data_IF_106665810728
#
_entry.id   IF_106665810728
#
_cell.length_a   1.000
_cell.length_b   1.000
_cell.length_c   1.000
_cell.angle_alpha   90.00
_cell.angle_beta   90.00
_cell.angle_gamma   90.00
#
_symmetry.space_group_name_H-M   'P 1'
#
loop_
_entity.id
_entity.type
_entity.pdbx_description
1 polymer ?
#
# COMPACT_ATOMS: atom_id res chain seq x y z
N UNK A 1 4.10 22.69 -15.34
CA UNK A 1 2.75 21.85 -15.08
C UNK A 1 2.27 22.90 -14.01
N UNK A 2 0.48 22.82 -13.68
CA UNK A 2 -0.10 24.06 -12.44
C UNK A 2 0.75 23.51 -11.60
N UNK A 3 0.44 24.54 -10.60
CA UNK A 3 1.09 24.56 -8.69
C UNK A 3 -0.10 23.64 -8.34
N UNK A 4 -0.09 23.03 -7.53
CA UNK A 4 -0.78 22.16 -6.58
C UNK A 4 -1.07 22.97 -5.23
N UNK A 5 -2.78 23.10 -5.64
CA UNK A 5 -3.27 23.57 -4.64
C UNK A 5 -4.03 22.68 -3.54
N UNK A 6 -3.00 22.96 -2.21
CA UNK A 6 -3.43 22.36 -1.09
C UNK A 6 -3.75 22.97 0.32
N UNK A 7 -5.21 21.93 0.91
CA UNK A 7 -5.43 22.57 1.74
C UNK A 7 -5.31 21.89 3.02
N UNK A 8 -4.63 22.35 4.06
CA UNK A 8 -4.14 21.86 5.49
C UNK A 8 -5.51 21.54 6.16
N UNK A 9 -5.96 20.58 6.81
CA UNK A 9 -6.81 20.88 7.99
C UNK A 9 -6.29 20.00 9.29
N UNK A 10 -6.00 20.54 10.03
CA UNK A 10 -5.56 20.52 11.34
C UNK A 10 -6.09 21.17 12.76
N UNK A 11 -6.33 20.39 13.55
CA UNK A 11 -6.97 21.59 14.92
C UNK A 11 -5.70 22.45 15.31
N UNK A 12 -4.19 21.87 15.39
CA UNK A 12 -2.84 22.89 16.02
C UNK A 12 -3.07 23.77 15.22
N UNK A 13 -2.52 24.79 15.60
CA UNK A 13 -2.50 25.69 14.85
C UNK A 13 -0.64 26.00 14.71
N UNK A 14 -0.13 25.27 15.42
CA UNK A 14 1.35 24.91 15.28
C UNK A 14 2.07 23.41 14.03
N UNK A 15 1.13 22.68 13.99
CA UNK A 15 1.08 21.67 12.99
C UNK A 15 0.47 22.07 11.95
N UNK A 16 -0.50 23.38 11.55
CA UNK A 16 -0.63 23.95 10.24
C UNK A 16 0.40 24.88 9.81
N UNK A 17 0.94 25.40 10.90
CA UNK A 17 2.07 25.98 10.79
C UNK A 17 3.46 25.46 9.86
N UNK A 18 3.56 23.91 10.56
CA UNK A 18 4.92 23.20 10.09
C UNK A 18 4.83 22.53 8.93
N UNK A 19 3.12 22.32 8.64
CA UNK A 19 3.00 21.69 7.62
C UNK A 19 3.47 22.74 6.21
N UNK A 20 2.73 23.54 6.20
CA UNK A 20 2.67 24.65 5.40
C UNK A 20 4.21 25.18 5.39
N UNK A 21 4.84 24.71 6.02
CA UNK A 21 6.07 25.54 5.83
C UNK A 21 7.26 24.57 5.27
N UNK A 22 6.68 23.30 5.65
CA UNK A 22 7.25 22.13 4.57
C UNK A 22 6.52 21.82 3.36
N UNK A 23 5.70 21.88 2.94
CA UNK A 23 4.80 21.90 1.52
C UNK A 23 4.83 23.15 0.73
N UNK A 24 5.14 24.70 1.25
CA UNK A 24 5.77 25.88 0.35
C UNK A 24 7.11 25.82 0.41
N UNK A 25 7.55 25.17 0.99
CA UNK A 25 9.63 24.42 0.27
C UNK A 25 9.60 23.60 -1.01
N UNK A 26 8.70 23.63 -1.50
CA UNK A 26 8.79 22.87 -3.04
C UNK A 26 7.94 24.25 -4.24
N UNK A 27 8.35 24.29 -4.98
CA UNK A 27 7.97 25.58 -5.45
C UNK A 27 6.85 24.77 -6.73
N UNK A 28 6.19 23.66 -6.42
CA UNK A 28 5.16 22.63 -7.74
C UNK A 28 4.05 23.12 -6.64
N UNK A 29 4.16 23.15 -5.17
CA UNK A 29 2.77 23.04 -4.59
C UNK A 29 2.70 24.57 -3.79
N UNK A 30 1.18 24.45 -3.39
CA UNK A 30 1.08 26.22 -3.04
C UNK A 30 -0.39 25.44 -1.85
N UNK A 31 0.19 26.27 -0.72
CA UNK A 31 -0.86 25.81 0.08
C UNK A 31 -2.21 27.10 0.15
N UNK A 32 -2.92 27.15 -0.05
CA UNK A 32 -4.07 27.78 -0.61
C UNK A 32 -5.27 28.12 0.66
N UNK A 33 -5.41 27.51 1.95
CA UNK A 33 -5.93 27.82 3.20
C UNK A 33 -5.74 26.75 4.00
N UNK A 34 -6.04 26.91 5.24
CA UNK A 34 -5.66 26.21 6.57
C UNK A 34 -7.46 26.30 7.14
N UNK A 35 -7.75 24.92 7.60
CA UNK A 35 -8.86 24.75 8.35
C UNK A 35 -8.51 24.28 9.75
N UNK A 36 -9.15 24.43 11.16
CA UNK A 36 -9.03 24.29 12.53
C UNK A 36 -9.84 22.61 12.69
N UNK A 37 -10.93 22.50 11.79
CA UNK A 37 -11.86 21.02 12.17
C UNK A 37 -11.85 20.30 10.63
N UNK A 38 -12.83 19.57 10.45
CA UNK A 38 -13.99 18.84 9.47
C UNK A 38 -14.38 20.06 8.67
N UNK A 39 -15.31 20.77 9.72
CA UNK A 39 -16.73 21.68 9.17
C UNK A 39 -16.11 22.80 8.49
N UNK A 40 -15.28 23.13 9.05
CA UNK A 40 -14.18 24.38 8.58
C UNK A 40 -13.57 24.02 7.50
N UNK A 41 -13.53 22.96 7.22
CA UNK A 41 -12.53 21.94 6.20
C UNK A 41 -13.58 21.79 4.90
N UNK A 42 -14.56 21.27 5.14
CA UNK A 42 -15.67 20.65 4.26
C UNK A 42 -16.07 22.32 3.43
N UNK A 43 -16.60 23.37 4.36
CA UNK A 43 -16.43 24.86 3.89
C UNK A 43 -15.46 25.81 3.08
N UNK A 44 -14.03 25.21 3.13
CA UNK A 44 -13.15 25.66 2.52
C UNK A 44 -12.64 24.79 0.95
N UNK A 45 -13.19 23.56 1.31
CA UNK A 45 -12.82 22.42 -0.07
C UNK A 45 -14.28 23.07 -0.95
N UNK A 46 -15.33 23.74 -0.73
CA UNK A 46 -16.22 24.22 -1.57
C UNK A 46 -16.00 25.78 -2.12
N UNK A 47 -15.16 26.57 -1.02
CA UNK A 47 -14.83 28.30 -1.68
C UNK A 47 -13.35 28.09 -2.60
N UNK A 48 -12.63 26.77 -1.71
CA UNK A 48 -11.36 27.30 -2.85
C UNK A 48 -10.88 26.30 -3.56
N UNK A 49 -11.45 25.40 -3.95
CA UNK A 49 -11.67 24.16 -4.93
C UNK A 49 -9.99 23.60 -4.63
N UNK A 50 -9.31 22.80 -3.81
CA UNK A 50 -7.87 22.11 -3.26
C UNK A 50 -7.95 20.97 -4.42
N UNK A 51 -6.49 20.61 -4.92
CA UNK A 51 -6.37 19.75 -5.31
C UNK A 51 -6.26 18.68 -4.61
N UNK A 52 -5.39 18.62 -3.61
CA UNK A 52 -5.42 17.74 -2.12
C UNK A 52 -5.61 18.35 -1.23
N UNK A 53 -5.55 17.54 -0.13
CA UNK A 53 -6.24 17.30 1.25
C UNK A 53 -5.48 17.22 2.21
N UNK A 54 -4.55 17.78 3.40
CA UNK A 54 -4.50 16.96 4.35
C UNK A 54 -4.95 17.01 4.73
N UNK A 55 -5.37 15.96 6.10
CA UNK A 55 -6.53 15.64 7.31
C UNK A 55 -6.07 15.15 7.99
N UNK A 56 -6.54 15.69 9.20
CA UNK A 56 -5.68 15.19 10.38
C UNK A 56 -6.85 14.36 10.98
N UNK A 57 -6.53 13.32 11.61
CA UNK A 57 -7.67 12.00 12.69
C UNK A 57 -8.55 12.10 13.69
N UNK A 58 -7.79 13.62 14.24
CA UNK A 58 -8.68 13.64 15.85
C UNK A 58 -8.78 14.84 15.75
N UNK A 59 -9.68 15.34 15.46
CA UNK A 59 -9.88 17.09 15.44
C UNK A 59 -11.20 17.52 16.28
N UNK A 60 -11.79 18.35 17.27
CA UNK A 60 -13.09 18.79 17.51
C UNK A 60 -14.08 19.38 16.54
N UNK A 61 -15.50 18.97 17.14
CA UNK A 61 -16.20 19.64 16.70
C UNK A 61 -17.18 18.19 15.06
N UNK A 62 -16.03 18.30 14.27
CA UNK A 62 -15.86 16.93 13.12
C UNK A 62 -14.46 16.63 12.84
N UNK A 63 -14.74 15.22 12.99
CA UNK A 63 -12.97 14.34 13.33
C UNK A 63 -12.94 13.87 11.71
N UNK A 64 -11.50 13.65 11.21
CA UNK A 64 -11.10 13.27 10.51
C UNK A 64 -12.01 12.35 9.66
N UNK A 65 -12.62 11.56 10.58
CA UNK A 65 -13.53 10.27 9.61
C UNK A 65 -14.08 10.71 9.11
N UNK A 66 -15.39 11.75 9.87
CA UNK A 66 -16.23 12.13 9.41
C UNK A 66 -16.56 13.11 8.52
N UNK A 67 -15.05 13.72 8.57
CA UNK A 67 -15.33 14.72 7.38
C UNK A 67 -14.24 14.05 6.06
N UNK A 68 -13.84 13.10 6.10
CA UNK A 68 -13.24 11.75 5.25
C UNK A 68 -14.56 11.41 4.34
N UNK A 69 -15.35 10.96 5.10
CA UNK A 69 -16.47 10.68 4.25
C UNK A 69 -17.66 11.27 3.46
N UNK A 70 -17.70 12.62 4.26
CA UNK A 70 -18.41 13.46 3.29
C UNK A 70 -18.06 14.13 2.63
N UNK A 71 -16.43 14.05 2.82
CA UNK A 71 -15.85 14.93 0.95
C UNK A 71 -15.81 13.65 0.15
N UNK A 72 -15.69 12.28 0.40
CA UNK A 72 -15.95 10.91 -0.71
C UNK A 72 -17.26 11.21 -0.99
N UNK A 73 -18.21 11.19 -0.40
CA UNK A 73 -19.43 11.52 -1.11
C UNK A 73 -19.88 12.87 -1.83
N UNK A 74 -19.38 14.36 -1.22
CA UNK A 74 -19.86 15.23 -1.69
C UNK A 74 -18.94 15.60 -2.88
N UNK A 75 -17.72 15.37 -2.84
CA UNK A 75 -17.05 16.29 -3.44
C UNK A 75 -15.83 15.42 -3.33
N UNK A 76 -15.07 13.93 -3.89
CA UNK A 76 -14.47 13.74 -3.87
C UNK A 76 -13.09 13.75 -4.72
N UNK A 77 -11.93 14.03 -3.97
CA UNK A 77 -10.49 14.45 -3.71
C UNK A 77 -10.17 14.21 -3.40
N UNK A 78 -8.68 13.66 -3.80
CA UNK A 78 -7.33 13.13 -2.91
C UNK A 78 -7.23 14.02 -2.16
N UNK A 79 -6.98 12.75 -0.06
CA UNK A 79 -7.12 13.15 0.62
C UNK A 79 -5.86 12.44 1.58
N UNK A 80 -4.96 13.07 1.80
CA UNK A 80 -3.95 12.22 3.19
C UNK A 80 -4.01 12.53 4.20
N UNK A 81 -4.02 11.48 4.91
CA UNK A 81 -4.13 11.34 6.36
C UNK A 81 -2.48 11.92 7.10
N UNK A 82 -3.18 12.86 8.38
CA UNK A 82 -1.99 13.17 9.35
C UNK A 82 -2.41 12.16 10.72
N UNK A 83 -1.73 11.77 10.75
CA UNK A 83 -1.90 10.18 11.75
C UNK A 83 -0.61 10.67 12.96
N UNK A 84 -0.86 10.74 14.34
CA UNK A 84 -0.23 10.26 15.46
C UNK A 84 0.06 8.17 15.62
N UNK A 85 1.16 8.49 15.99
CA UNK A 85 1.67 6.88 16.38
C UNK A 85 0.66 6.25 17.49
N UNK A 86 -0.19 6.53 17.92
CA UNK A 86 -0.80 5.97 19.27
C UNK A 86 -1.73 4.80 18.39
N UNK A 87 -1.74 3.78 18.95
CA UNK A 87 -2.45 2.10 18.70
C UNK A 87 -4.26 2.97 18.28
N UNK A 88 -4.51 3.60 18.34
CA UNK A 88 -6.01 4.43 18.26
C UNK A 88 -5.73 4.65 16.90
N UNK A 89 -4.92 6.15 16.80
CA UNK A 89 -4.41 6.81 15.93
C UNK A 89 -3.79 5.85 14.57
N UNK A 90 -3.34 4.73 14.76
CA UNK A 90 -2.63 3.54 13.56
C UNK A 90 -4.06 3.34 13.27
N UNK A 91 -5.15 2.40 13.70
CA UNK A 91 -6.58 1.56 13.84
C UNK A 91 -7.31 2.58 12.94
N UNK A 92 -7.70 4.02 13.38
CA UNK A 92 -8.29 5.18 12.72
C UNK A 92 -7.81 5.35 10.96
N UNK A 93 -6.67 5.10 10.80
CA UNK A 93 -5.73 6.10 9.89
C UNK A 93 -5.98 4.40 8.81
N UNK A 94 -5.59 3.40 9.32
CA UNK A 94 -6.10 2.17 8.26
C UNK A 94 -7.58 2.52 7.80
N UNK A 95 -8.75 2.15 8.89
CA UNK A 95 -9.80 2.93 8.39
C UNK A 95 -9.77 3.71 7.26
N UNK A 96 -9.53 4.60 7.38
CA UNK A 96 -9.78 5.91 6.58
C UNK A 96 -9.00 5.87 5.28
N UNK A 97 -8.32 4.80 4.97
CA UNK A 97 -7.93 4.76 3.78
C UNK A 97 -8.86 3.39 3.39
N UNK A 98 -9.26 2.49 4.15
CA UNK A 98 -10.53 1.80 3.63
C UNK A 98 -11.52 2.67 3.01
N UNK A 99 -11.98 3.98 3.57
CA UNK A 99 -12.72 5.06 3.26
C UNK A 99 -12.45 5.76 2.15
N UNK A 100 -11.32 5.66 1.69
CA UNK A 100 -10.89 6.30 0.62
C UNK A 100 -9.67 7.39 0.68
N UNK A 101 -9.12 7.49 1.71
CA UNK A 101 -7.90 8.32 1.80
C UNK A 101 -7.13 7.47 0.63
N UNK A 102 -6.16 8.06 0.40
CA UNK A 102 -5.27 7.76 -0.90
C UNK A 102 -4.06 7.32 -0.02
N UNK A 103 -3.39 7.86 0.99
CA UNK A 103 -2.37 7.95 1.53
C UNK A 103 -2.32 8.08 3.29
N UNK A 104 -1.34 7.98 4.32
CA UNK A 104 -1.39 8.57 5.19
C UNK A 104 0.04 9.25 5.80
N UNK A 105 0.24 10.26 6.50
CA UNK A 105 1.95 10.69 6.87
C UNK A 105 1.69 10.12 8.66
N UNK A 106 2.63 9.83 8.97
CA UNK A 106 2.79 10.47 11.03
C UNK A 106 3.34 12.04 10.74
N UNK A 107 2.57 12.21 11.93
CA UNK A 107 2.78 13.83 12.24
C UNK A 107 4.16 13.77 12.96
N UNK A 108 4.87 14.56 12.76
CA UNK A 108 6.15 14.76 13.40
C UNK A 108 5.94 14.83 14.87
N UNK A 109 6.89 13.64 15.95
CA UNK A 109 6.50 13.69 17.55
C UNK A 109 8.01 14.15 17.65
N UNK A 110 7.70 15.44 18.61
CA UNK A 110 8.99 15.44 19.38
C UNK A 110 9.88 16.79 18.70
N UNK A 111 10.55 16.84 19.62
CA UNK A 111 11.77 18.68 19.43
C UNK A 111 13.04 18.17 17.92
N UNK A 112 12.55 19.04 17.05
CA UNK A 112 13.76 19.31 15.73
C UNK A 112 14.97 18.33 16.03
N UNK A 113 14.81 17.08 15.25
CA UNK A 113 16.14 16.31 14.88
C UNK A 113 16.17 15.37 13.22
N UNK A 114 16.90 15.06 12.65
CA UNK A 114 17.11 14.07 11.45
C UNK A 114 16.23 13.67 10.74
N UNK A 115 14.64 13.28 11.72
CA UNK A 115 13.69 12.94 11.48
C UNK A 115 12.42 13.72 10.52
N UNK A 116 13.24 15.16 10.68
CA UNK A 116 11.91 16.45 9.96
C UNK A 116 12.40 16.31 8.35
N UNK A 117 13.63 16.16 7.82
CA UNK A 117 14.06 16.05 7.06
C UNK A 117 13.09 14.58 5.80
N UNK A 118 13.23 13.61 7.00
CA UNK A 118 12.26 12.26 6.02
C UNK A 118 10.81 12.57 6.28
N UNK A 119 10.80 13.54 7.21
CA UNK A 119 8.69 13.33 6.96
C UNK A 119 8.40 14.54 6.07
N UNK A 120 9.67 15.77 5.88
CA UNK A 120 9.23 16.76 4.93
C UNK A 120 9.49 16.12 3.30
N UNK A 121 10.39 15.26 2.88
CA UNK A 121 10.61 14.93 1.76
C UNK A 121 9.04 13.49 1.81
N UNK A 122 8.80 12.90 2.04
CA UNK A 122 8.02 12.18 2.17
C UNK A 122 5.98 12.93 2.21
N UNK A 123 6.29 13.56 2.44
CA UNK A 123 4.78 14.48 2.78
C UNK A 123 4.68 15.23 1.72
N UNK A 124 6.17 16.28 1.11
CA UNK A 124 5.89 16.51 0.13
C UNK A 124 5.42 15.46 -1.53
N UNK A 125 6.56 14.22 -1.78
CA UNK A 125 6.34 13.21 -2.21
C UNK A 125 4.88 12.79 -2.69
N UNK A 126 4.28 12.33 -1.14
CA UNK A 126 2.81 11.76 -1.28
C UNK A 126 1.23 12.91 -1.74
N UNK A 127 1.97 13.90 -1.60
CA UNK A 127 1.33 15.66 -1.90
C UNK A 127 1.46 15.53 -3.39
N UNK A 128 2.06 15.60 -4.21
CA UNK A 128 2.66 15.78 -5.58
C UNK A 128 2.29 14.46 -6.17
N UNK A 129 2.39 13.37 -5.94
CA UNK A 129 1.55 12.25 -6.34
C UNK A 129 -0.45 11.98 -6.10
N UNK A 130 -0.44 12.38 -5.21
CA UNK A 130 -1.88 12.58 -4.56
C UNK A 130 -2.35 13.50 -5.90
N UNK A 131 -1.82 14.56 -5.67
CA UNK A 131 -2.53 15.39 -7.39
C UNK A 131 -2.21 14.47 -8.42
N UNK A 132 -1.69 13.69 -8.75
CA UNK A 132 -1.72 13.31 -10.38
C UNK A 132 -2.45 11.66 -10.37
N UNK A 133 -3.21 11.34 -9.09
CA UNK A 133 -4.63 11.00 -9.10
C UNK A 133 -5.84 11.19 -9.76
N UNK A 134 -6.16 10.29 -10.58
CA UNK A 134 -7.42 9.79 -11.20
C UNK A 134 -8.11 9.23 -10.41
N UNK A 135 -9.16 10.05 -9.62
CA UNK A 135 -10.38 8.66 -8.46
C UNK A 135 -11.06 8.06 -9.96
N UNK A 136 -11.65 7.02 -9.79
CA UNK A 136 -11.75 6.46 -10.56
C UNK A 136 -13.70 6.38 -10.83
N UNK A 137 -13.94 6.94 -11.93
CA UNK A 137 -15.25 6.91 -12.00
C UNK A 137 -15.49 5.60 -11.87
N UNK A 138 -17.10 5.66 -10.73
CA UNK A 138 -17.67 4.78 -11.31
C UNK A 138 -18.64 3.72 -12.60
N UNK A 139 -18.15 2.51 -12.90
CA UNK A 139 -18.59 1.99 -13.98
C UNK A 139 -18.30 1.60 -15.28
N UNK A 140 -16.58 1.35 -15.11
CA UNK A 140 -16.18 0.82 -16.69
C UNK A 140 -16.58 -0.71 -16.23
N UNK A 141 -17.10 -1.68 -17.11
CA UNK A 141 -16.55 -2.83 -17.13
C UNK A 141 -15.35 -3.06 -18.21
N UNK A 142 -14.60 -3.58 -17.42
CA UNK A 142 -13.04 -4.39 -17.59
C UNK A 142 -13.14 -5.65 -18.48
N UNK A 143 -12.81 -5.68 -19.86
CA UNK A 143 -12.66 -7.06 -20.80
C UNK A 143 -11.71 -7.85 -19.58
N UNK A 144 -12.18 -9.23 -19.79
CA UNK A 144 -11.30 -10.46 -18.39
C UNK A 144 -10.33 -10.60 -19.23
N UNK A 145 -9.23 -11.29 -19.13
CA UNK A 145 -7.56 -11.46 -19.49
C UNK A 145 -7.93 -12.95 -19.58
N UNK A 146 -7.63 -13.12 -20.85
CA UNK A 146 -7.75 -15.10 -21.25
C UNK A 146 -6.76 -15.34 -20.34
N UNK A 147 -6.27 -16.11 -19.20
CA UNK A 147 -5.53 -16.49 -18.18
C UNK A 147 -4.80 -18.18 -19.10
N UNK A 148 -3.89 -17.96 -19.49
CA UNK A 148 -3.26 -19.93 -19.73
C UNK A 148 -3.23 -20.31 -18.77
N UNK A 149 -3.78 -21.47 -18.47
CA UNK A 149 -3.71 -22.62 -17.63
C UNK A 149 -1.97 -22.95 -16.96
N UNK A 150 -1.69 -22.99 -15.93
CA UNK A 150 -0.57 -23.80 -15.30
C UNK A 150 -1.00 -24.75 -15.56
N UNK A 151 0.98 -25.27 -16.01
CA UNK A 151 1.33 -27.06 -16.69
C UNK A 151 1.29 -27.82 -15.18
N UNK A 152 1.37 -28.64 -15.52
CA UNK A 152 0.96 -29.87 -14.20
C UNK A 152 1.81 -30.57 -13.61
N UNK A 153 3.70 -29.85 -14.26
CA UNK A 153 4.57 -30.32 -13.53
C UNK A 153 5.33 -29.79 -12.35
N UNK A 154 4.11 -28.70 -11.40
CA UNK A 154 4.45 -28.16 -10.48
C UNK A 154 3.45 -28.65 -8.77
N UNK A 155 3.05 -29.82 -9.46
CA UNK A 155 1.76 -29.97 -8.02
C UNK A 155 2.49 -30.28 -6.73
N UNK A 156 3.67 -31.35 -6.60
CA UNK A 156 4.30 -31.43 -4.89
C UNK A 156 4.74 -30.62 -4.71
N UNK A 157 5.05 -29.34 -4.76
CA UNK A 157 5.39 -27.79 -4.07
C UNK A 157 4.06 -27.61 -3.51
N UNK A 158 4.51 -26.82 -1.89
CA UNK A 158 4.11 -25.91 -1.14
C UNK A 158 3.88 -24.86 -2.07
N UNK A 159 3.03 -24.07 -2.14
CA UNK A 159 2.65 -22.78 -3.09
C UNK A 159 2.88 -21.60 -1.73
N UNK A 160 3.74 -20.35 -2.29
CA UNK A 160 3.79 -19.35 -2.12
C UNK A 160 3.24 -17.79 -2.88
N UNK A 161 2.83 -16.91 -2.46
CA UNK A 161 2.25 -15.54 -3.03
C UNK A 161 2.90 -14.49 -2.13
N UNK A 162 3.96 -14.08 -3.01
CA UNK A 162 4.41 -12.52 -2.27
C UNK A 162 4.21 -11.77 -2.97
N UNK A 163 3.80 -10.79 -2.02
CA UNK A 163 2.76 -9.48 -2.81
C UNK A 163 4.04 -8.34 -2.64
N UNK A 164 3.78 -7.55 -3.09
CA UNK A 164 4.22 -5.90 -2.77
C UNK A 164 3.97 -4.55 -3.16
N UNK A 165 3.34 -3.80 -2.16
CA UNK A 165 2.56 -2.79 -2.55
C UNK A 165 3.14 -1.46 -1.71
N UNK A 166 2.71 -0.42 -2.03
CA UNK A 166 3.02 1.20 -1.36
C UNK A 166 1.59 1.76 -1.15
N UNK A 167 1.89 3.28 -1.68
CA UNK A 167 0.52 4.15 -1.85
C UNK A 167 -0.69 3.32 -2.12
N UNK A 168 -1.69 3.49 -1.55
CA UNK A 168 -3.11 3.16 -2.44
C UNK A 168 -3.13 1.50 -1.97
N UNK A 169 -1.81 0.81 -0.84
CA UNK A 169 -1.62 -0.86 -1.14
C UNK A 169 -2.59 -1.49 0.02
N UNK A 170 -2.79 -0.58 1.32
CA UNK A 170 -3.71 -1.04 2.03
C UNK A 170 -5.39 -1.27 1.40
N UNK A 171 -6.03 -0.70 0.48
CA UNK A 171 -7.14 -0.72 -0.11
C UNK A 171 -7.24 -1.82 -1.37
N UNK A 172 -5.89 -1.45 -1.67
CA UNK A 172 -5.53 -2.83 -2.60
C UNK A 172 -5.30 -4.14 -2.55
N UNK A 173 -4.88 -4.38 -0.77
CA UNK A 173 -4.70 -5.54 -0.31
C UNK A 173 -6.22 -5.97 0.13
N UNK A 174 -6.80 -5.10 0.66
CA UNK A 174 -8.40 -5.69 0.90
C UNK A 174 -9.25 -5.99 0.12
N UNK A 175 -9.02 -5.68 -1.18
CA UNK A 175 -9.70 -5.94 -2.24
C UNK A 175 -9.58 -6.80 -2.75
N UNK A 176 -8.07 -7.44 -2.91
CA UNK A 176 -7.59 -8.74 -3.61
C UNK A 176 -7.78 -9.91 -1.85
N UNK A 177 -7.39 -9.80 -1.13
CA UNK A 177 -7.33 -10.71 -0.02
C UNK A 177 -9.11 -11.04 0.25
N UNK A 178 -9.70 -10.42 0.58
CA UNK A 178 -11.38 -10.35 0.30
C UNK A 178 -12.30 -11.42 -1.00
N UNK A 179 -11.30 -11.21 -1.51
CA UNK A 179 -11.94 -12.31 -3.15
C UNK A 179 -10.88 -13.96 -2.87
N UNK A 180 -10.44 -14.07 -1.51
CA UNK A 180 -9.24 -15.49 -1.78
C UNK A 180 -10.28 -16.28 -0.70
N UNK A 181 -10.48 -17.38 -0.49
CA UNK A 181 -11.11 -18.50 -0.18
C UNK A 181 -10.62 -19.10 1.11
N UNK A 182 -11.23 -19.06 2.43
CA UNK A 182 -10.11 -19.23 3.32
C UNK A 182 -9.64 -20.32 3.75
N UNK A 183 -9.57 -21.44 2.54
CA UNK A 183 -8.52 -22.71 2.45
C UNK A 183 -7.58 -23.18 1.58
N UNK A 184 -7.15 -21.76 0.94
CA UNK A 184 -6.20 -21.45 -0.01
C UNK A 184 -5.18 -22.47 0.04
N UNK A 185 -4.72 -23.47 -0.63
CA UNK A 185 -3.80 -23.74 0.11
C UNK A 185 -2.18 -23.34 -0.68
N UNK A 186 -2.06 -21.65 -0.02
CA UNK A 186 -1.03 -21.38 -0.47
C UNK A 186 -0.57 -20.30 0.51
N UNK A 187 0.79 -20.08 1.49
CA UNK A 187 0.92 -19.50 1.95
C UNK A 187 1.55 -18.03 1.37
N UNK A 188 0.92 -16.71 2.33
CA UNK A 188 0.82 -15.02 0.85
C UNK A 188 1.53 -14.49 2.33
N UNK A 189 2.70 -13.58 1.92
CA UNK A 189 3.74 -12.97 2.17
C UNK A 189 3.51 -12.05 1.78
N UNK A 190 3.44 -10.79 2.27
CA UNK A 190 3.02 -9.47 2.20
C UNK A 190 3.85 -8.48 2.44
N UNK A 191 4.07 -7.83 1.74
CA UNK A 191 5.49 -6.48 1.58
C UNK A 191 4.42 -4.94 1.61
N UNK A 192 4.03 -4.65 2.61
CA UNK A 192 3.35 -3.17 2.49
C UNK A 192 4.54 -1.83 3.17
N UNK A 193 4.82 -0.87 2.39
CA UNK A 193 5.78 -0.19 2.82
C UNK A 193 5.03 1.21 3.69
N UNK A 194 5.31 0.41 5.31
CA UNK A 194 4.39 0.99 6.46
C UNK A 194 5.49 1.15 7.66
N UNK A 195 5.53 2.02 8.17
CA UNK A 195 5.82 2.16 9.72
C UNK A 195 5.25 1.21 10.61
N UNK A 196 6.29 0.91 11.71
CA UNK A 196 5.87 0.05 12.92
C UNK A 196 4.58 0.54 13.53
N UNK A 197 3.81 -0.37 13.71
CA UNK A 197 2.57 -0.39 14.49
C UNK A 197 1.04 -0.29 13.44
N UNK A 198 1.62 0.36 12.56
CA UNK A 198 0.63 0.44 11.39
C UNK A 198 0.42 -0.77 11.07
N UNK A 199 1.53 -1.25 10.40
CA UNK A 199 1.62 -2.91 9.86
C UNK A 199 0.89 -3.72 10.52
N UNK A 200 0.67 -3.87 12.07
CA UNK A 200 -0.01 -4.48 12.82
C UNK A 200 -1.54 -4.29 12.65
N UNK A 201 -2.27 -2.80 13.13
CA UNK A 201 -3.29 -2.51 12.36
C UNK A 201 -3.77 -3.03 11.11
N UNK A 202 -3.34 -2.90 10.30
CA UNK A 202 -3.37 -3.34 8.69
C UNK A 202 -4.10 -4.92 8.70
N UNK A 203 -2.98 -5.73 9.38
CA UNK A 203 -3.03 -7.26 9.73
C UNK A 203 -4.74 -7.01 10.43
N UNK A 204 -4.95 -6.80 11.60
CA UNK A 204 -5.71 -6.84 12.15
C UNK A 204 -7.13 -6.53 11.40
N UNK A 205 -7.13 -5.46 11.10
CA UNK A 205 -8.15 -5.07 10.37
C UNK A 205 -8.42 -5.71 8.60
N UNK A 206 -7.31 -6.32 8.07
CA UNK A 206 -7.47 -7.36 6.96
C UNK A 206 -8.54 -8.61 7.51
N UNK A 207 -8.02 -9.11 8.63
CA UNK A 207 -8.00 -10.66 9.14
C UNK A 207 -9.67 -10.06 9.63
N UNK A 208 -10.60 -8.74 10.27
CA UNK A 208 -11.16 -9.04 10.43
C UNK A 208 -12.75 -8.72 9.05
N UNK A 209 -11.69 -8.84 7.87
CA UNK A 209 -12.44 -8.36 6.50
C UNK A 209 -12.49 -9.72 5.59
N UNK A 210 -11.60 -10.43 6.21
CA UNK A 210 -11.45 -11.58 4.88
C UNK A 210 -11.25 -12.96 5.79
N UNK A 211 -12.15 -14.35 4.78
CA UNK A 211 -12.10 -15.52 4.87
C UNK A 211 -10.28 -16.23 5.15
N UNK A 212 -9.32 -15.85 5.00
CA UNK A 212 -8.26 -16.28 4.79
C UNK A 212 -7.81 -15.31 6.43
N UNK A 213 -7.05 -15.91 7.18
CA UNK A 213 -6.09 -15.70 8.20
C UNK A 213 -5.43 -14.89 8.08
N UNK A 214 -5.01 -13.55 8.56
CA UNK A 214 -4.50 -13.01 8.47
C UNK A 214 -3.76 -12.11 9.68
N UNK A 215 -2.00 -12.01 9.78
CA UNK A 215 -1.52 -11.90 10.78
C UNK A 215 0.03 -10.86 10.63
N UNK A 216 -0.07 -9.96 11.39
CA UNK A 216 1.92 -9.33 11.40
C UNK A 216 2.85 -10.81 11.45
N UNK A 217 3.70 -10.74 11.19
CA UNK A 217 5.02 -11.81 10.86
C UNK A 217 5.52 -11.90 12.13
N UNK A 218 6.22 -13.21 12.52
CA UNK A 218 6.69 -13.01 13.99
C UNK A 218 8.15 -13.92 13.61
N UNK A 219 9.36 -13.63 14.11
CA UNK A 219 10.44 -14.11 14.10
C UNK A 219 10.31 -15.64 14.00
N UNK A 220 11.16 -16.50 13.04
CA UNK A 220 11.27 -17.82 13.74
C UNK A 220 9.59 -18.44 12.94
N UNK A 221 8.74 -18.12 12.81
CA UNK A 221 7.53 -18.58 12.64
C UNK A 221 7.51 -20.01 11.23
N UNK A 222 7.05 -20.63 11.09
CA UNK A 222 6.71 -22.00 9.90
C UNK A 222 5.69 -21.42 9.25
N UNK A 223 5.80 -21.24 7.96
CA UNK A 223 4.80 -20.57 6.68
C UNK A 223 3.62 -21.84 7.08
N UNK A 224 2.56 -21.42 6.62
CA UNK A 224 1.42 -21.94 7.05
C UNK A 224 0.33 -21.74 5.93
N UNK A 225 -0.19 -22.60 5.19
CA UNK A 225 -1.21 -22.56 3.97
C UNK A 225 -2.16 -21.64 4.91
N UNK A 226 -3.25 -21.27 3.60
CA UNK A 226 -4.44 -20.55 4.22
C UNK A 226 -4.07 -19.64 5.26
N UNK A 227 -3.01 -18.38 5.42
CA UNK A 227 -1.86 -18.09 6.26
C UNK A 227 -1.78 -16.61 5.25
N UNK A 228 -1.56 -15.41 5.74
CA UNK A 228 -1.28 -14.41 5.39
C UNK A 228 -0.65 -13.74 6.14
N UNK A 229 0.44 -13.36 5.79
CA UNK A 229 1.55 -13.10 7.04
C UNK A 229 2.27 -11.17 6.27
N UNK A 230 1.75 -10.46 6.99
CA UNK A 230 2.49 -8.76 6.38
C UNK A 230 3.68 -8.82 7.40
N UNK A 231 5.05 -8.21 6.83
CA UNK A 231 5.85 -7.86 7.21
C UNK A 231 5.94 -6.58 8.48
N UNK A 232 6.22 -6.60 9.03
CA UNK A 232 6.28 -5.61 10.29
C UNK A 232 7.13 -4.49 10.02
N UNK A 233 6.71 -3.64 10.13
CA UNK A 233 7.62 -2.01 9.95
C UNK A 233 8.39 -2.46 10.57
N UNK A 234 9.41 -1.52 10.15
CA UNK A 234 11.08 -1.55 10.72
C UNK A 234 11.77 -2.84 10.82
N UNK A 235 11.11 -4.03 10.05
CA UNK A 235 12.32 -4.94 9.79
C UNK A 235 12.25 -5.51 8.18
N UNK A 236 12.81 -5.98 7.69
CA UNK A 236 12.75 -6.63 6.54
C UNK A 236 12.48 -8.54 7.02
N UNK A 237 11.45 -8.80 5.39
CA UNK A 237 11.07 -10.39 5.55
C UNK A 237 11.51 -10.46 4.55
N UNK A 238 11.91 -12.18 5.27
CA UNK A 238 12.88 -13.31 4.39
C UNK A 238 12.33 -14.67 4.87
N UNK A 239 12.31 -15.21 3.66
CA UNK A 239 11.99 -16.82 3.71
C UNK A 239 13.62 -17.68 3.73
N UNK A 240 13.74 -18.13 4.83
CA UNK A 240 14.88 -19.42 5.03
C UNK A 240 14.23 -20.49 5.19
N UNK A 241 14.61 -21.08 4.18
CA UNK A 241 13.83 -22.42 4.31
C UNK A 241 12.56 -22.31 4.37
N UNK A 242 11.28 -23.03 5.41
CA UNK A 242 10.09 -22.85 5.72
C UNK A 242 9.95 -21.58 6.41
N UNK A 243 10.50 -20.87 6.91
CA UNK A 243 10.68 -20.28 8.13
C UNK A 243 10.72 -18.58 7.64
N UNK A 244 10.03 -17.75 8.50
CA UNK A 244 10.18 -16.38 8.21
C UNK A 244 11.33 -16.18 9.18
N UNK A 245 11.90 -15.14 8.31
CA UNK A 245 13.48 -14.66 9.30
C UNK A 245 13.10 -12.86 9.05
N UNK A 246 12.95 -11.80 10.24
CA UNK A 246 13.19 -10.96 10.05
C UNK A 246 14.71 -9.75 9.93
N UNK A 247 14.65 -9.25 9.74
CA UNK A 247 16.17 -8.84 9.57
C UNK A 247 15.72 -7.24 9.88
N UNK A 248 16.94 -6.46 10.65
CA UNK A 248 17.36 -5.15 10.29
C UNK A 248 18.51 -4.42 9.57
N UNK A 249 18.62 -5.04 8.45
CA UNK A 249 19.68 -5.10 7.18
C UNK A 249 19.28 -3.54 6.97
N UNK A 250 20.16 -2.72 6.30
CA UNK A 250 19.89 -1.44 6.17
C UNK A 250 18.79 -1.35 5.05
N UNK A 251 17.91 -0.35 5.16
CA UNK A 251 16.71 0.10 3.88
C UNK A 251 17.01 -0.15 2.76
N UNK A 252 16.49 -0.54 1.76
CA UNK A 252 16.35 -1.11 0.25
C UNK A 252 15.63 0.39 0.08
N UNK A 253 16.07 1.06 -1.16
CA UNK A 253 15.13 2.05 -1.72
C UNK A 253 14.81 2.90 -0.57
N UNK A 254 14.76 3.17 0.35
CA UNK A 254 15.11 4.13 1.54
C UNK A 254 13.32 3.27 2.66
N UNK A 255 13.31 2.40 2.21
CA UNK A 255 12.21 1.27 2.97
C UNK A 255 12.92 0.22 3.21
N UNK A 256 11.70 -0.25 4.94
CA UNK A 256 12.17 -1.39 5.17
C UNK A 256 10.99 -1.64 5.92
N UNK A 257 9.76 -2.64 5.86
CA UNK A 257 9.99 -3.91 5.12
C UNK A 257 10.22 -3.42 3.31
N UNK A 258 11.29 -4.09 2.56
CA UNK A 258 11.74 -3.84 1.14
C UNK A 258 11.01 -5.09 0.61
N UNK A 259 10.16 -4.92 -0.72
CA UNK A 259 9.26 -6.11 -1.62
C UNK A 259 10.15 -6.74 -2.44
N UNK A 260 12.02 -5.91 -2.93
CA UNK A 260 13.23 -6.57 -3.12
C UNK A 260 13.65 -7.69 -2.48
N UNK A 261 14.14 -7.27 -1.03
CA UNK A 261 14.59 -8.27 -0.19
C UNK A 261 13.48 -9.47 0.34
N UNK A 262 12.18 -9.32 -0.12
CA UNK A 262 11.86 -10.37 0.01
C UNK A 262 11.61 -11.54 -1.31
N UNK A 263 11.58 -10.60 -1.76
CA UNK A 263 11.35 -11.55 -3.56
C UNK A 263 13.12 -12.47 -3.57
N UNK A 264 13.93 -11.65 -3.21
CA UNK A 264 15.55 -12.17 -3.22
C UNK A 264 15.99 -13.09 -2.48
N UNK A 265 14.83 -13.04 -1.27
CA UNK A 265 15.18 -14.01 -0.33
C UNK A 265 14.26 -15.31 -1.26
N UNK A 266 12.82 -15.20 -2.04
CA UNK A 266 12.08 -16.38 -2.21
C UNK A 266 13.30 -16.85 -3.33
N UNK A 267 14.07 -16.00 -4.50
CA UNK A 267 14.64 -16.56 -5.62
C UNK A 267 15.33 -17.85 -5.23
N UNK A 268 15.97 -17.80 -4.56
CA UNK A 268 16.83 -19.36 -4.32
C UNK A 268 16.30 -20.37 -3.30
N UNK A 269 15.20 -20.11 -2.55
CA UNK A 269 14.42 -21.15 -2.18
C UNK A 269 13.23 -22.27 -3.40
N UNK A 270 13.72 -23.45 -2.80
CA UNK A 270 13.54 -24.69 -3.80
C UNK A 270 12.15 -25.38 -3.55
N UNK A 271 11.59 -24.85 -2.05
CA UNK A 271 10.71 -25.75 -1.29
C UNK A 271 9.21 -25.30 -1.92
N UNK A 272 9.08 -24.27 -2.89
CA UNK A 272 7.66 -23.79 -2.77
C UNK A 272 8.01 -23.00 -4.70
N UNK A 273 6.57 -23.42 -5.15
CA UNK A 273 6.14 -23.04 -6.27
C UNK A 273 5.87 -21.30 -6.04
N UNK A 274 6.21 -19.95 -6.44
CA UNK A 274 6.52 -18.74 -6.66
C UNK A 274 5.41 -18.17 -7.40
N UNK A 275 4.46 -17.25 -6.68
CA UNK A 275 3.71 -16.77 -6.91
C UNK A 275 4.52 -14.77 -6.88
N UNK A 276 4.81 -13.82 -7.62
CA UNK A 276 4.88 -12.54 -7.12
C UNK A 276 3.79 -11.76 -7.76
N UNK A 277 3.79 -10.91 -7.17
CA UNK A 277 2.63 -9.96 -7.28
C UNK A 277 2.78 -8.32 -7.01
N UNK A 278 2.62 -7.24 -7.94
CA UNK A 278 3.39 -6.50 -7.68
C UNK A 278 1.68 -5.42 -7.22
N UNK A 279 1.46 -4.75 -6.65
CA UNK A 279 0.30 -3.77 -6.72
C UNK A 279 0.72 -2.50 -6.79
N UNK A 280 -0.48 -1.68 -6.96
CA UNK A 280 -0.04 -0.12 -6.43
C UNK A 280 1.12 0.25 -5.84
N UNK A 281 1.65 1.19 -5.79
CA UNK A 281 2.72 2.15 -4.94
C UNK A 281 4.23 2.77 -5.74
N UNK A 282 4.11 3.22 -4.98
CA UNK A 282 5.56 4.87 -5.63
C UNK A 282 6.73 3.88 -5.94
N UNK A 283 7.39 4.35 -6.58
CA UNK A 283 9.04 3.88 -6.91
C UNK A 283 8.98 2.68 -7.98
N UNK A 284 9.74 1.74 -7.54
CA UNK A 284 10.62 0.77 -8.50
C UNK A 284 10.47 -0.66 -7.28
N UNK A 285 10.47 -0.30 -6.15
CA UNK A 285 10.96 -1.68 -5.03
C UNK A 285 10.08 -2.91 -5.79
N UNK A 286 11.06 -4.09 -5.73
CA UNK A 286 10.26 -5.28 -6.15
C UNK A 286 10.72 -5.52 -7.71
N UNK A 287 10.83 -4.92 -8.55
CA UNK A 287 11.71 -4.94 -9.97
C UNK A 287 13.17 -5.98 -10.16
N UNK A 288 13.50 -5.90 -9.05
CA UNK A 288 15.12 -6.43 -9.12
C UNK A 288 14.85 -7.36 -8.46
N UNK A 289 13.67 -7.77 -6.87
CA UNK A 289 13.28 -8.74 -6.83
C UNK A 289 13.05 -10.15 -8.10
N UNK A 290 11.82 -9.24 -8.67
CA UNK A 290 11.28 -10.27 -10.26
C UNK A 290 12.36 -10.33 -11.01
N UNK A 291 13.77 -9.91 -11.07
CA UNK A 291 14.60 -10.25 -12.19
C UNK A 291 15.24 -11.38 -11.47
N UNK A 292 15.26 -11.14 -10.20
CA UNK A 292 15.91 -12.18 -9.21
C UNK A 292 15.50 -13.59 -9.42
N UNK A 293 13.99 -13.51 -9.03
CA UNK A 293 13.35 -14.21 -9.34
C UNK A 293 13.44 -15.34 -10.54
N UNK A 294 13.03 -14.47 -11.47
CA UNK A 294 12.78 -15.31 -12.77
C UNK A 294 14.54 -16.06 -13.05
N UNK A 295 15.63 -15.03 -12.55
CA UNK A 295 16.60 -15.97 -13.27
C UNK A 295 17.38 -17.39 -12.36
N UNK A 296 16.97 -17.25 -11.19
CA UNK A 296 16.76 -18.59 -10.20
C UNK A 296 15.70 -19.52 -10.73
N UNK A 297 14.56 -18.46 -10.32
CA UNK A 297 12.71 -20.00 -11.12
C UNK A 297 12.34 -19.12 -11.89
N UNK A 298 12.84 -19.71 -13.75
CA UNK A 298 11.74 -18.99 -14.67
C UNK A 298 10.27 -19.72 -14.43
N UNK A 299 10.36 -20.28 -13.77
CA UNK A 299 9.07 -21.09 -13.76
C UNK A 299 7.62 -20.38 -12.63
N UNK A 300 8.62 -18.94 -11.69
CA UNK A 300 8.43 -18.14 -10.73
C UNK A 300 6.94 -17.29 -12.00
N UNK A 301 5.73 -17.23 -11.54
CA UNK A 301 4.65 -16.53 -12.32
C UNK A 301 4.92 -15.31 -11.53
N UNK A 302 4.48 -13.87 -12.24
CA UNK A 302 4.79 -12.54 -12.27
C UNK A 302 3.25 -11.72 -12.42
N UNK A 303 2.44 -11.42 -11.31
CA UNK A 303 1.47 -10.55 -12.35
C UNK A 303 1.61 -9.19 -11.56
N UNK A 304 1.26 -8.43 -12.19
CA UNK A 304 1.29 -6.77 -12.34
C UNK A 304 -0.11 -5.99 -12.25
N UNK A 305 -0.50 -5.12 -11.35
CA UNK A 305 -1.67 -4.56 -11.21
C UNK A 305 -1.49 -3.30 -12.58
N UNK A 306 -2.76 -3.16 -13.50
CA UNK A 306 -2.98 -2.48 -14.14
C UNK A 306 -3.23 -1.34 -14.06
N UNK A 307 -2.78 -0.26 -15.25
CA UNK A 307 -2.30 1.18 -14.67
C UNK A 307 -4.20 1.62 -14.11
N UNK A 308 -5.05 1.18 -15.26
CA UNK A 308 -6.48 1.35 -14.85
C UNK A 308 -6.91 1.50 -13.90
N UNK A 309 -6.64 0.37 -12.66
CA UNK A 309 -7.09 -0.11 -11.60
C UNK A 309 -5.84 0.88 -10.41
N UNK A 310 -4.81 0.68 -10.75
CA UNK A 310 -3.70 1.17 -10.11
C UNK A 310 -3.99 3.01 -9.16
N UNK A 311 -4.11 2.99 -8.16
CA UNK A 311 -3.98 4.22 -7.13
C UNK A 311 -2.77 4.84 -7.79
N UNK A 312 -1.41 4.41 -7.61
CA UNK A 312 -0.07 4.82 -8.10
C UNK A 312 0.77 3.78 -9.00
N UNK A 313 0.86 4.00 -10.39
CA UNK A 313 1.18 3.24 -11.23
C UNK A 313 2.45 3.54 -11.50
N UNK A 314 3.11 3.47 -10.34
CA UNK A 314 5.18 3.71 -9.86
C UNK A 314 5.41 2.00 -10.13
N UNK A 315 5.21 1.27 -8.78
CA UNK A 315 5.94 0.07 -8.98
C UNK A 315 5.53 -1.00 -9.89
N UNK A 316 4.04 -0.94 -10.25
CA UNK A 316 3.51 -1.80 -11.12
C UNK A 316 3.96 -1.55 -13.02
N UNK A 317 4.20 -0.01 -13.17
CA UNK A 317 5.10 0.22 -14.27
C UNK A 317 6.50 -0.34 -14.44
N UNK A 318 7.34 0.14 -13.15
CA UNK A 318 8.68 -0.80 -12.92
C UNK A 318 8.67 -1.92 -13.27
N UNK A 319 8.29 -2.85 -12.56
CA UNK A 319 7.57 -4.21 -12.73
C UNK A 319 7.42 -4.60 -13.84
N UNK A 320 6.51 -4.23 -14.97
CA UNK A 320 6.17 -4.20 -16.39
C UNK A 320 7.57 -3.97 -17.19
N UNK A 321 7.99 -2.85 -16.99
CA UNK A 321 9.50 -2.21 -18.03
C UNK A 321 10.40 -3.54 -17.67
N UNK A 322 10.61 -4.08 -16.61
CA UNK A 322 11.17 -5.45 -16.24
C UNK A 322 11.49 -6.36 -18.11
N UNK A 323 10.42 -6.22 -18.34
CA UNK A 323 9.57 -6.89 -19.19
C UNK A 323 9.75 -8.52 -18.84
N UNK A 324 9.44 -9.06 -17.43
CA UNK A 324 9.56 -10.15 -16.67
C UNK A 324 8.24 -10.78 -16.06
N UNK A 325 7.11 -9.83 -16.60
CA UNK A 325 5.61 -9.72 -15.40
C UNK A 325 4.94 -10.71 -17.00
N UNK A 326 4.31 -11.85 -16.38
CA UNK A 326 3.92 -12.60 -16.73
C UNK A 326 2.10 -12.32 -17.18
N UNK A 327 1.66 -11.56 -16.55
CA UNK A 327 0.46 -11.15 -16.38
C UNK A 327 0.27 -9.52 -15.82
N UNK A 328 -0.35 -8.62 -16.85
CA UNK A 328 -0.65 -7.57 -16.36
C UNK A 328 -2.38 -7.41 -16.36
N UNK A 329 -3.00 -7.18 -15.10
CA UNK A 329 -4.25 -7.81 -14.64
C UNK A 329 -4.72 -6.23 -13.72
N UNK A 330 -6.12 -6.27 -14.08
CA UNK A 330 -6.82 -5.01 -13.02
C UNK A 330 -6.92 -5.38 -11.42
N UNK A 331 -7.03 -5.03 -10.69
CA UNK A 331 -6.92 -5.04 -9.48
C UNK A 331 -8.60 -5.56 -9.28
N UNK A 332 -9.36 -5.80 -9.42
CA UNK A 332 -11.03 -6.24 -9.52
C UNK A 332 -10.78 -8.39 -9.81
N UNK A 333 -9.69 -8.65 -10.87
CA UNK A 333 -9.22 -9.74 -10.91
C UNK A 333 -8.40 -10.09 -10.55
N UNK A 334 -7.45 -9.72 -9.86
CA UNK A 334 -6.29 -10.19 -9.25
C UNK A 334 -6.48 -11.28 -8.46
N UNK A 335 -7.57 -11.00 -7.20
CA UNK A 335 -8.24 -12.44 -5.91
C UNK A 335 -8.28 -13.49 -7.04
N UNK A 336 -9.23 -13.22 -7.83
CA UNK A 336 -9.75 -14.52 -8.49
C UNK A 336 -8.43 -15.50 -9.49
N UNK A 337 -7.61 -14.26 -9.97
CA UNK A 337 -6.58 -14.85 -10.66
C UNK A 337 -5.64 -15.62 -9.99
N UNK A 338 -5.32 -15.13 -8.84
CA UNK A 338 -4.77 -15.88 -7.78
C UNK A 338 -5.06 -17.30 -7.38
N UNK A 339 -6.12 -16.97 -6.97
CA UNK A 339 -6.88 -18.54 -6.65
C UNK A 339 -7.25 -19.65 -7.81
N UNK A 340 -7.80 -19.00 -9.11
CA UNK A 340 -7.28 -19.49 -10.11
C UNK A 340 -5.85 -20.60 -10.59
N UNK A 341 -4.86 -19.76 -10.05
CA UNK A 341 -3.59 -20.23 -10.02
C UNK A 341 -3.22 -21.04 -9.32
N UNK A 342 -3.83 -20.87 -8.26
CA UNK A 342 -2.88 -21.45 -6.73
C UNK A 342 -4.10 -22.74 -6.94
N UNK A 343 -5.23 -22.96 -7.04
CA UNK A 343 -5.90 -24.25 -7.10
C UNK A 343 -5.65 -24.96 -8.41
N UNK A 344 -5.33 -24.94 -9.55
CA UNK A 344 -5.38 -25.10 -10.54
C UNK A 344 -7.13 -25.02 -10.53
N UNK A 345 -6.75 -25.43 -12.83
CA UNK A 345 -8.35 -25.78 -12.89
C UNK A 345 -8.37 -27.09 -12.83
N UNK A 346 -9.10 -26.91 -11.79
CA UNK A 346 -10.07 -28.33 -11.48
C UNK A 346 -11.05 -28.78 -12.45
#
# INVERSE_FOLDING_TARGET
>A
MSVIRVLIVDDSAFMRKVITDILESDDRISVIGTARNGEDGMKKINQLQPDVVTLDVQMPVMDGMTALQEIMKKSPLPVIMLSSLTSEGTSKTIEAISNGAVDFITKPSGSISMDMDKVQAELIKKVVTAAEIKLPKVGQLIKQPKITPWSQHQRDLKTIVAIGTSTGGPRALQHVLTKLPGNLPASILIVQHMPAGFTKSLAERLNSLCAIHVKEASEGESLRESTVYIAPGNYHMKVNGTRIQLTQDEPVHGHRPAVDTLFNSLAKNRHYNKFAVILTGMGSDGSNGIRSLKREDPNTIVLSEAEDSAVVYGMPFAAVKTKLVDHVIPLQEMGPTISTFVLGNK
#
